data_IF_695651565549
#
_entry.id   IF_695651565549
#
_cell.length_a   1.000
_cell.length_b   1.000
_cell.length_c   1.000
_cell.angle_alpha   90.00
_cell.angle_beta   90.00
_cell.angle_gamma   90.00
#
_symmetry.space_group_name_H-M   'P 1'
#
loop_
_entity.id
_entity.type
_entity.pdbx_description
1 polymer ?
#
# COMPACT_ATOMS: atom_id res chain seq x y z
N UNK A 1 -21.84 -9.55 12.99
CA UNK A 1 -22.46 -10.81 12.42
C UNK A 1 -22.79 -10.29 11.28
N UNK A 2 -23.19 -8.95 11.34
CA UNK A 2 -23.74 -8.17 9.43
C UNK A 2 -22.38 -7.91 8.61
N UNK A 3 -20.93 -8.36 9.30
CA UNK A 3 -20.13 -8.10 8.35
C UNK A 3 -19.61 -8.64 6.93
N UNK A 4 -20.03 -10.02 6.88
CA UNK A 4 -19.59 -10.69 6.22
C UNK A 4 -20.45 -11.10 5.10
N UNK A 5 -21.84 -10.13 5.14
CA UNK A 5 -23.03 -10.57 3.96
C UNK A 5 -22.88 -9.54 3.37
N UNK A 6 -21.85 -8.86 2.80
CA UNK A 6 -22.21 -7.40 2.03
C UNK A 6 -20.98 -7.85 0.75
N UNK A 7 -20.44 -9.08 0.42
CA UNK A 7 -19.05 -8.96 -0.20
C UNK A 7 -19.53 -9.88 -1.49
N UNK A 8 -19.87 -8.86 -2.63
CA UNK A 8 -19.89 -10.22 -3.90
C UNK A 8 -18.57 -10.29 -4.37
N UNK A 9 -17.97 -11.46 -4.36
CA UNK A 9 -16.77 -11.74 -5.11
C UNK A 9 -16.61 -11.48 -6.66
N UNK A 10 -15.79 -10.23 -7.05
CA UNK A 10 -15.94 -10.10 -8.57
C UNK A 10 -15.34 -11.24 -9.68
N UNK A 11 -16.12 -12.48 -9.41
CA UNK A 11 -16.20 -13.18 -10.48
C UNK A 11 -16.68 -13.57 -11.14
N UNK A 12 -17.73 -12.67 -11.56
CA UNK A 12 -18.96 -12.65 -12.95
C UNK A 12 -18.38 -11.27 -13.80
N UNK A 13 -17.78 -10.52 -14.10
CA UNK A 13 -17.74 -9.10 -14.78
C UNK A 13 -16.61 -9.25 -15.84
N UNK A 14 -16.54 -10.65 -16.30
CA UNK A 14 -15.99 -10.87 -17.85
C UNK A 14 -16.88 -11.54 -18.59
N UNK A 15 -18.41 -11.02 -18.92
CA UNK A 15 -19.28 -11.52 -20.11
C UNK A 15 -20.43 -10.60 -20.31
N UNK A 16 -19.91 -9.56 -21.15
CA UNK A 16 -20.93 -8.26 -21.74
C UNK A 16 -21.25 -7.05 -20.92
N UNK A 17 -20.25 -6.77 -20.78
CA UNK A 17 -20.24 -4.97 -21.35
C UNK A 17 -19.13 -4.23 -22.01
N UNK A 18 -19.69 -3.35 -22.94
CA UNK A 18 -18.46 -2.50 -23.62
C UNK A 18 -18.12 -1.73 -22.27
N UNK A 19 -16.97 -1.31 -22.45
CA UNK A 19 -16.58 0.06 -21.32
C UNK A 19 -17.50 1.24 -22.15
N UNK A 20 -18.05 2.42 -21.43
CA UNK A 20 -18.82 3.52 -21.88
C UNK A 20 -17.27 4.47 -22.76
N UNK A 21 -17.69 5.25 -23.41
CA UNK A 21 -17.44 5.89 -24.69
C UNK A 21 -16.41 6.93 -23.90
N UNK A 22 -16.83 7.30 -22.84
CA UNK A 22 -15.18 8.21 -21.79
C UNK A 22 -14.22 8.08 -21.97
N UNK A 23 -14.01 6.65 -22.38
CA UNK A 23 -12.75 5.58 -21.76
C UNK A 23 -11.73 5.82 -22.51
N UNK A 24 -12.20 6.39 -23.95
CA UNK A 24 -11.62 6.29 -25.12
C UNK A 24 -11.25 7.25 -25.70
N UNK A 25 -11.38 8.56 -24.87
CA UNK A 25 -11.38 9.98 -24.97
C UNK A 25 -9.34 9.58 -24.34
N UNK A 26 -8.87 9.15 -23.67
CA UNK A 26 -8.05 9.30 -22.25
C UNK A 26 -6.80 9.02 -23.25
N UNK A 27 -6.95 7.55 -24.30
CA UNK A 27 -5.89 6.29 -24.92
C UNK A 27 -4.89 7.45 -25.58
N UNK A 28 -5.11 9.05 -26.13
CA UNK A 28 -4.63 9.56 -27.73
C UNK A 28 -3.70 10.43 -27.38
N UNK A 29 -3.55 10.29 -25.82
CA UNK A 29 -2.49 11.45 -25.94
C UNK A 29 -1.33 10.92 -25.11
N UNK A 30 0.10 10.52 -25.94
CA UNK A 30 0.78 9.70 -25.07
C UNK A 30 1.31 11.07 -23.77
N UNK A 31 0.89 11.14 -22.77
CA UNK A 31 1.60 11.65 -21.10
C UNK A 31 2.61 10.65 -20.88
N UNK A 32 4.20 10.94 -21.76
CA UNK A 32 5.10 10.23 -21.19
C UNK A 32 5.00 10.49 -19.29
N UNK A 33 4.60 9.65 -18.20
CA UNK A 33 5.76 9.79 -16.96
C UNK A 33 6.88 9.67 -16.79
N UNK A 34 7.60 10.19 -16.55
CA UNK A 34 9.34 9.41 -15.93
C UNK A 34 9.74 9.59 -14.63
N UNK A 35 10.16 8.24 -13.91
CA UNK A 35 10.72 8.65 -12.94
C UNK A 35 11.68 8.67 -12.83
N UNK A 36 12.34 9.76 -12.07
CA UNK A 36 13.75 9.70 -11.65
C UNK A 36 14.18 9.30 -10.25
N UNK A 37 14.83 8.37 -10.16
CA UNK A 37 15.44 7.35 -8.55
C UNK A 37 16.51 7.98 -8.65
N UNK A 38 16.95 8.51 -7.39
CA UNK A 38 17.84 9.37 -5.97
C UNK A 38 18.28 8.62 -4.57
N UNK A 39 19.08 7.74 -4.82
CA UNK A 39 19.67 7.02 -3.50
C UNK A 39 20.68 7.87 -2.85
N UNK A 40 20.23 8.76 -1.79
CA UNK A 40 21.24 9.43 -0.91
C UNK A 40 20.67 9.60 0.57
N UNK A 41 21.86 8.95 0.92
CA UNK A 41 22.35 9.64 2.38
C UNK A 41 23.60 9.12 3.04
N UNK A 42 24.49 10.15 3.93
CA UNK A 42 25.41 10.64 4.64
C UNK A 42 24.47 10.27 5.93
N UNK A 43 23.37 11.05 5.95
CA UNK A 43 22.26 10.85 7.07
C UNK A 43 20.89 10.43 6.91
N UNK A 44 20.10 9.80 7.68
CA UNK A 44 18.83 9.81 7.27
C UNK A 44 17.83 11.04 7.86
N UNK A 45 18.64 12.01 8.12
CA UNK A 45 17.26 13.43 8.91
C UNK A 45 16.54 13.93 7.11
N UNK A 46 15.40 14.36 6.88
CA UNK A 46 14.68 14.92 6.04
C UNK A 46 15.32 15.80 5.66
N UNK A 47 16.03 16.45 6.00
CA UNK A 47 16.19 18.29 5.61
C UNK A 47 17.70 17.63 5.13
N UNK A 48 18.16 16.80 4.96
CA UNK A 48 19.47 16.62 4.46
C UNK A 48 19.32 15.80 2.81
N UNK A 49 18.42 14.63 3.68
CA UNK A 49 17.43 14.42 1.93
C UNK A 49 17.12 15.36 1.35
N UNK A 50 16.69 16.32 1.46
CA UNK A 50 16.17 17.44 0.92
C UNK A 50 17.37 18.36 -0.09
N UNK A 51 18.20 18.70 0.86
CA UNK A 51 19.60 19.51 0.61
C UNK A 51 20.22 18.23 -0.23
N UNK A 52 20.14 17.18 -0.33
CA UNK A 52 21.26 16.35 -1.20
C UNK A 52 20.28 15.69 -2.71
N UNK A 53 19.00 16.33 -3.05
CA UNK A 53 17.81 16.33 -3.63
C UNK A 53 18.18 17.87 -4.62
N UNK A 54 18.56 18.92 -3.85
CA UNK A 54 18.73 20.29 -4.62
C UNK A 54 19.63 20.61 -5.05
N UNK A 55 20.98 19.99 -4.42
CA UNK A 55 22.41 19.72 -4.96
C UNK A 55 22.40 18.68 -6.24
N UNK A 56 21.85 17.47 -6.09
CA UNK A 56 21.82 16.38 -7.29
C UNK A 56 21.01 17.26 -8.62
N UNK A 57 20.04 17.63 -8.30
CA UNK A 57 19.14 18.50 -9.60
C UNK A 57 19.92 19.72 -9.89
N UNK A 58 20.86 20.25 -9.36
CA UNK A 58 21.84 21.43 -9.17
C UNK A 58 23.04 20.78 -10.25
N UNK A 59 23.79 19.76 -9.79
CA UNK A 59 24.84 19.60 -10.74
C UNK A 59 24.18 18.61 -12.28
N UNK A 60 23.14 17.72 -12.06
CA UNK A 60 22.61 17.46 -13.21
C UNK A 60 22.22 18.80 -14.21
N UNK A 61 21.56 19.77 -13.41
CA UNK A 61 21.21 21.02 -14.53
C UNK A 61 22.92 21.50 -15.10
N UNK A 62 23.81 21.59 -13.42
CA UNK A 62 24.80 21.84 -14.71
C UNK A 62 25.80 21.34 -15.42
N UNK A 63 26.03 19.97 -15.22
CA UNK A 63 26.24 19.06 -16.58
C UNK A 63 25.75 19.07 -17.64
N UNK A 64 24.00 19.31 -17.87
CA UNK A 64 23.23 19.31 -18.93
C UNK A 64 23.48 19.89 -19.85
N UNK A 65 23.56 21.69 -18.85
CA UNK A 65 23.65 23.23 -19.83
C UNK A 65 25.33 23.31 -19.99
N UNK A 66 25.98 22.74 -19.69
CA UNK A 66 27.37 22.36 -20.27
C UNK A 66 27.89 21.36 -21.15
N UNK A 67 27.11 20.60 -21.72
CA UNK A 67 27.15 19.59 -22.43
C UNK A 67 26.52 19.69 -23.99
N UNK A 68 27.17 19.21 -25.13
CA UNK A 68 26.98 19.35 -26.36
C UNK A 68 25.48 19.16 -26.63
N UNK A 69 24.81 18.62 -25.79
CA UNK A 69 23.51 18.43 -25.88
C UNK A 69 22.51 19.21 -25.76
N UNK A 70 23.11 20.28 -24.67
CA UNK A 70 22.32 21.52 -24.57
C UNK A 70 22.49 22.74 -25.77
N UNK A 71 23.62 22.86 -26.27
CA UNK A 71 24.38 23.41 -27.16
C UNK A 71 23.19 23.08 -28.34
N UNK A 72 23.35 21.63 -28.95
CA UNK A 72 22.26 21.63 -29.93
C UNK A 72 21.11 20.93 -29.94
N UNK A 73 20.25 21.44 -28.82
CA UNK A 73 18.76 21.06 -28.52
C UNK A 73 18.37 22.50 -28.33
N UNK A 74 19.34 23.85 -28.37
CA UNK A 74 19.25 25.27 -27.41
C UNK A 74 18.03 24.64 -26.71
N UNK A 75 18.39 24.05 -25.61
CA UNK A 75 17.71 23.77 -24.22
C UNK A 75 18.09 24.17 -22.87
N UNK A 76 17.93 24.59 -21.79
CA UNK A 76 18.71 24.81 -20.98
C UNK A 76 17.53 23.91 -19.53
N UNK A 77 17.91 23.32 -18.55
CA UNK A 77 17.41 22.90 -17.69
C UNK A 77 18.09 23.49 -16.32
N UNK A 78 16.63 24.55 -16.28
CA UNK A 78 16.60 25.27 -14.94
C UNK A 78 15.72 24.07 -14.08
N UNK A 79 16.09 24.61 -12.76
CA UNK A 79 15.75 24.55 -11.49
C UNK A 79 14.26 24.48 -10.82
N UNK A 80 13.95 25.35 -11.41
CA UNK A 80 12.33 26.13 -11.65
C UNK A 80 11.57 25.31 -12.74
N UNK A 81 12.27 24.68 -14.00
CA UNK A 81 11.45 23.92 -14.80
C UNK A 81 11.38 22.48 -14.20
N UNK A 82 12.38 22.29 -14.22
CA UNK A 82 12.46 20.65 -13.18
C UNK A 82 11.16 21.04 -12.42
N UNK A 83 11.17 21.73 -11.17
CA UNK A 83 9.98 21.63 -10.16
C UNK A 83 8.64 21.87 -10.75
N UNK A 84 8.49 22.79 -11.72
CA UNK A 84 7.12 22.77 -12.27
C UNK A 84 7.00 21.57 -12.95
N UNK A 85 7.84 20.94 -13.53
CA UNK A 85 7.61 19.24 -13.77
C UNK A 85 6.95 17.96 -12.75
N UNK A 86 7.47 18.74 -11.41
CA UNK A 86 7.62 17.27 -10.30
C UNK A 86 6.05 17.39 -9.97
N UNK A 87 5.84 16.75 -10.10
CA UNK A 87 4.22 16.03 -9.54
C UNK A 87 3.96 15.20 -8.76
N UNK A 88 4.99 14.50 -7.71
CA UNK A 88 4.93 13.71 -6.62
C UNK A 88 6.03 13.03 -6.37
N UNK A 89 6.26 12.35 -5.59
CA UNK A 89 7.42 11.65 -4.69
C UNK A 89 6.46 10.07 -4.32
N UNK A 90 7.46 9.20 -4.27
CA UNK A 90 6.75 8.03 -3.79
C UNK A 90 8.43 7.69 -3.02
N UNK A 91 7.64 6.59 -1.64
CA UNK A 91 8.74 6.38 -0.35
C UNK A 91 8.08 5.59 0.56
N UNK A 92 8.95 5.37 1.40
CA UNK A 92 7.86 4.28 2.57
C UNK A 92 7.40 4.84 3.16
N UNK A 93 6.41 4.82 4.49
CA UNK A 93 5.86 5.37 5.37
C UNK A 93 6.44 5.74 6.79
N UNK A 94 7.87 5.43 6.72
CA UNK A 94 8.50 6.17 7.56
C UNK A 94 8.58 7.62 7.93
N UNK A 95 8.38 7.97 9.14
CA UNK A 95 7.95 9.69 9.41
C UNK A 95 9.10 10.16 9.08
N UNK A 96 10.47 10.55 8.61
CA UNK A 96 11.33 11.30 8.38
C UNK A 96 10.78 11.18 6.81
N UNK A 97 10.60 10.42 5.47
CA UNK A 97 10.19 10.15 4.31
C UNK A 97 9.02 11.39 4.37
N UNK A 98 8.09 10.86 5.30
CA UNK A 98 6.76 12.03 5.17
C UNK A 98 6.93 12.99 5.34
N UNK A 99 7.94 13.88 6.40
CA UNK A 99 8.92 15.04 6.39
C UNK A 99 9.40 15.73 5.17
N UNK A 100 9.98 14.62 4.30
CA UNK A 100 10.86 14.81 2.97
C UNK A 100 10.28 15.20 2.32
N UNK A 101 8.88 14.59 2.26
CA UNK A 101 7.89 14.96 1.30
C UNK A 101 7.58 16.46 1.53
N UNK A 102 6.88 16.38 2.54
CA UNK A 102 6.61 17.65 3.21
C UNK A 102 7.73 19.17 2.53
N UNK A 103 9.10 18.46 2.90
CA UNK A 103 10.02 19.85 2.52
C UNK A 103 9.81 20.16 0.93
N UNK A 104 10.04 18.55 0.22
CA UNK A 104 10.12 18.99 -1.05
C UNK A 104 8.93 19.68 -2.06
N UNK A 105 7.65 19.55 -1.57
CA UNK A 105 6.32 20.05 -1.99
C UNK A 105 6.72 21.10 -1.75
N UNK A 106 6.97 21.78 -0.12
CA UNK A 106 7.29 23.23 0.02
C UNK A 106 8.25 24.30 -0.50
N UNK A 107 9.15 23.35 -1.03
CA UNK A 107 10.48 24.08 -1.71
C UNK A 107 10.10 24.19 -3.18
N UNK A 108 9.00 22.95 -3.97
CA UNK A 108 8.67 23.25 -5.26
C UNK A 108 7.58 24.74 -5.30
N UNK A 109 6.57 24.87 -4.19
CA UNK A 109 5.82 26.12 -4.07
C UNK A 109 6.50 27.16 -3.74
N UNK A 110 7.38 27.30 -3.20
CA UNK A 110 8.33 28.44 -3.18
C UNK A 110 9.03 28.87 -4.13
N UNK A 111 9.65 27.73 -4.77
CA UNK A 111 11.08 28.45 -5.69
C UNK A 111 9.67 28.48 -7.17
N UNK A 112 8.84 28.21 -7.42
CA UNK A 112 7.81 28.58 -8.44
C UNK A 112 7.67 29.59 -8.06
N UNK A 113 7.04 30.40 -6.84
CA UNK A 113 6.47 31.81 -6.51
C UNK A 113 7.72 32.78 -7.06
N UNK A 114 9.04 32.49 -6.15
CA UNK A 114 9.94 33.14 -6.08
C UNK A 114 10.52 33.73 -7.73
N UNK A 115 10.65 32.45 -8.44
CA UNK A 115 10.89 32.38 -10.45
C UNK A 115 10.00 33.52 -10.77
N UNK A 116 7.95 33.26 -10.43
CA UNK A 116 7.26 34.45 -11.06
C UNK A 116 7.71 35.69 -10.63
N UNK A 117 7.81 35.61 -9.32
CA UNK A 117 8.51 37.29 -8.60
C UNK A 117 9.58 37.52 -8.97
N UNK A 118 10.95 37.01 -9.60
CA UNK A 118 12.06 37.52 -10.62
C UNK A 118 11.67 38.01 -12.23
N UNK A 119 10.67 37.61 -12.40
CA UNK A 119 9.96 37.79 -13.98
C UNK A 119 9.67 38.96 -13.83
N UNK A 120 8.59 39.37 -12.43
CA UNK A 120 7.64 40.46 -12.35
C UNK A 120 8.57 41.80 -11.69
N UNK A 121 9.84 41.39 -11.22
CA UNK A 121 10.64 42.41 -10.85
C UNK A 121 11.07 42.55 -12.70
N UNK A 122 11.70 41.81 -13.22
CA UNK A 122 12.48 41.97 -14.39
C UNK A 122 11.37 43.09 -15.32
N UNK A 123 10.45 43.04 -15.48
CA UNK A 123 9.22 43.20 -16.14
C UNK A 123 9.03 45.29 -15.53
N UNK A 124 8.89 45.07 -14.31
CA UNK A 124 8.77 46.03 -13.46
C UNK A 124 9.22 47.52 -14.15
N UNK A 125 8.96 48.79 -13.93
CA UNK A 125 9.59 49.74 -14.13
C UNK A 125 10.64 50.24 -12.49
N UNK A 126 11.46 51.12 -12.84
CA UNK A 126 12.74 51.43 -11.65
C UNK A 126 11.68 52.34 -10.73
N UNK A 127 10.89 52.82 -11.35
CA UNK A 127 9.94 53.94 -10.72
C UNK A 127 9.02 53.27 -9.71
N UNK A 128 8.11 52.06 -9.92
CA UNK A 128 7.50 51.36 -9.17
C UNK A 128 8.43 49.99 -8.06
N UNK A 129 9.43 49.94 -8.25
CA UNK A 129 10.52 48.56 -7.97
C UNK A 129 11.04 49.48 -6.37
N UNK A 130 11.27 50.45 -7.03
CA UNK A 130 11.81 51.22 -5.90
C UNK A 130 11.19 51.11 -4.08
N UNK A 131 9.80 51.51 -3.89
CA UNK A 131 9.31 51.55 -3.04
C UNK A 131 8.92 50.54 -2.44
N UNK A 132 8.91 49.30 -3.20
CA UNK A 132 8.94 48.23 -2.41
C UNK A 132 10.37 47.68 -2.01
N UNK A 133 11.31 47.37 -2.82
CA UNK A 133 12.65 47.46 -2.33
C UNK A 133 12.87 48.15 -1.29
N UNK A 134 12.73 49.58 -0.85
CA UNK A 134 12.91 50.14 0.29
C UNK A 134 12.26 49.78 1.50
N UNK A 135 10.83 49.24 1.00
CA UNK A 135 10.01 48.90 2.36
C UNK A 135 10.28 47.54 2.66
N UNK A 136 10.87 46.36 1.74
CA UNK A 136 11.97 45.15 2.56
C UNK A 136 12.55 45.16 2.57
N UNK A 137 13.61 46.31 2.64
CA UNK A 137 14.81 46.51 3.04
C UNK A 137 14.57 47.19 4.43
N UNK A 138 14.00 48.09 4.66
CA UNK A 138 13.57 48.59 6.17
C UNK A 138 13.19 47.21 6.74
N UNK A 139 11.84 46.27 6.44
CA UNK A 139 11.79 45.52 7.47
C UNK A 139 12.98 44.60 7.58
N UNK A 140 13.79 44.70 6.58
CA UNK A 140 14.98 43.78 7.02
C UNK A 140 15.98 44.24 8.39
N UNK A 141 16.33 45.30 7.72
CA UNK A 141 16.70 46.51 8.69
C UNK A 141 16.35 46.59 10.28
N UNK A 142 15.08 46.51 10.06
CA UNK A 142 14.65 46.10 11.67
C UNK A 142 14.48 45.03 12.34
N UNK A 143 14.65 44.21 11.34
CA UNK A 143 14.37 42.70 11.86
C UNK A 143 16.37 42.77 12.54
N UNK A 144 17.01 43.17 12.23
CA UNK A 144 18.52 43.27 12.35
C UNK A 144 18.80 44.18 13.65
N UNK A 145 18.26 44.59 14.26
CA UNK A 145 18.24 45.60 15.37
C UNK A 145 18.40 47.41 15.11
N UNK A 146 18.11 47.63 13.45
CA UNK A 146 18.12 48.94 13.00
C UNK A 146 19.18 49.61 12.24
N UNK A 147 18.94 50.74 12.19
CA UNK A 147 20.06 51.07 10.89
C UNK A 147 21.52 51.56 11.62
N UNK A 148 22.03 51.04 12.41
CA UNK A 148 23.68 51.03 12.95
C UNK A 148 23.85 49.27 12.67
N UNK A 149 23.13 48.37 13.24
CA UNK A 149 23.51 46.91 13.07
C UNK A 149 23.56 46.92 11.55
N UNK A 150 23.15 46.85 10.65
CA UNK A 150 23.24 47.04 9.39
C UNK A 150 24.32 47.67 8.62
N UNK A 151 24.73 49.39 9.22
CA UNK A 151 25.91 49.66 8.76
C UNK A 151 27.45 49.30 8.69
N UNK A 152 26.94 48.69 9.92
CA UNK A 152 28.49 47.67 10.54
C UNK A 152 28.59 46.43 10.05
N UNK A 153 27.49 45.90 8.70
CA UNK A 153 27.81 44.53 8.49
C UNK A 153 29.18 44.51 7.72
N UNK A 154 29.64 43.14 7.37
CA UNK A 154 30.75 43.44 6.01
C UNK A 154 29.94 43.35 5.06
N UNK A 155 30.75 43.74 3.89
CA UNK A 155 30.31 43.93 2.56
C UNK A 155 29.73 42.46 1.90
N UNK A 156 30.44 40.97 2.71
CA UNK A 156 29.96 39.79 2.16
C UNK A 156 28.26 39.79 2.49
N UNK A 157 28.30 40.04 4.30
CA UNK A 157 26.92 40.05 5.14
C UNK A 157 26.15 40.96 4.08
N UNK A 158 26.65 42.24 3.79
CA UNK A 158 25.54 43.15 3.00
C UNK A 158 25.14 42.29 1.62
N UNK A 159 25.52 41.61 1.08
CA UNK A 159 25.45 40.85 -0.12
C UNK A 159 24.84 39.61 0.31
N UNK A 160 24.64 38.61 1.26
CA UNK A 160 23.83 38.03 2.13
C UNK A 160 22.47 38.38 2.13
N UNK A 161 22.68 39.48 3.10
CA UNK A 161 21.26 40.24 3.19
C UNK A 161 20.33 40.37 2.21
N UNK A 162 21.11 41.32 1.19
CA UNK A 162 20.21 41.65 -0.36
C UNK A 162 19.83 40.75 -1.14
N UNK A 163 20.67 39.93 -1.13
CA UNK A 163 19.92 38.56 -1.60
C UNK A 163 18.75 37.77 -1.07
N UNK A 164 18.66 37.82 0.27
CA UNK A 164 17.46 37.28 0.94
C UNK A 164 16.42 38.60 1.00
N UNK A 165 17.15 39.84 0.51
CA UNK A 165 15.90 40.96 0.46
C UNK A 165 15.10 40.82 -0.62
N UNK A 166 15.76 40.84 -1.78
CA UNK A 166 15.59 39.64 -3.07
C UNK A 166 14.57 38.91 -3.21
N UNK A 167 14.70 37.84 -2.46
CA UNK A 167 13.96 36.51 -2.74
C UNK A 167 12.69 36.62 -1.57
N UNK A 168 13.14 37.37 -0.67
CA UNK A 168 11.58 37.55 0.05
C UNK A 168 10.61 38.72 -1.03
N UNK A 169 11.27 39.50 -1.53
CA UNK A 169 10.12 40.51 -2.16
C UNK A 169 9.96 39.45 -3.47
N UNK A 170 10.71 38.60 -4.11
CA UNK A 170 10.45 37.70 -5.20
C UNK A 170 9.19 36.67 -4.72
N UNK A 171 9.17 36.45 -3.73
CA UNK A 171 7.98 35.40 -3.07
C UNK A 171 6.68 36.30 -2.99
N UNK A 172 6.66 37.29 -2.22
CA UNK A 172 5.73 37.84 -2.35
C UNK A 172 5.30 38.34 -3.70
N UNK A 173 5.72 39.33 -5.01
CA UNK A 173 5.44 39.53 -5.75
C UNK A 173 4.85 38.11 -6.88
N UNK A 174 6.21 37.32 -6.91
CA UNK A 174 5.36 36.18 -7.18
C UNK A 174 4.02 35.28 -6.69
N UNK A 175 3.88 35.07 -5.17
CA UNK A 175 2.72 35.23 -5.03
C UNK A 175 1.28 35.87 -5.36
N UNK A 176 1.40 36.78 -5.63
CA UNK A 176 0.59 37.92 -6.07
C UNK A 176 -0.08 37.42 -7.89
N UNK A 177 1.20 37.06 -8.67
CA UNK A 177 1.58 36.93 -9.61
C UNK A 177 0.66 35.28 -9.87
N UNK A 178 0.93 34.32 -8.66
CA UNK A 178 0.28 33.40 -9.64
C UNK A 178 -1.21 33.18 -8.71
N UNK A 179 -1.49 33.86 -7.55
CA UNK A 179 -2.96 34.33 -7.47
C UNK A 179 -3.64 34.24 -9.05
N UNK A 180 -2.89 35.00 -9.55
CA UNK A 180 -3.12 35.83 -10.89
C UNK A 180 -3.67 34.89 -11.82
N UNK A 181 -2.75 33.75 -12.10
CA UNK A 181 -2.91 32.38 -12.76
C UNK A 181 -3.77 32.37 -13.13
N UNK A 182 -4.72 31.64 -14.37
CA UNK A 182 -5.61 30.32 -14.49
C UNK A 182 -5.68 28.99 -13.62
N UNK A 183 -7.08 29.41 -12.99
CA UNK A 183 -6.99 28.30 -11.98
C UNK A 183 -6.62 26.95 -12.31
N UNK A 184 -6.31 26.53 -13.48
CA UNK A 184 -5.75 25.27 -14.33
C UNK A 184 -3.84 25.35 -14.12
N UNK A 185 -3.83 26.46 -14.56
CA UNK A 185 -1.84 26.60 -14.25
C UNK A 185 -1.73 26.65 -12.51
N UNK A 186 -2.84 27.37 -11.39
CA UNK A 186 -2.38 27.10 -10.60
C UNK A 186 -2.01 25.69 -9.98
N UNK A 187 -3.52 24.55 -10.28
CA UNK A 187 -3.57 23.27 -10.28
C UNK A 187 -2.32 22.57 -10.82
N UNK A 188 -1.54 23.08 -11.63
CA UNK A 188 -0.63 22.32 -12.68
C UNK A 188 0.45 22.49 -11.91
N UNK A 189 0.71 23.53 -11.25
CA UNK A 189 1.89 24.36 -10.40
C UNK A 189 2.18 23.79 -8.84
N UNK A 190 0.99 23.44 -8.19
CA UNK A 190 0.82 22.94 -6.87
C UNK A 190 0.42 21.09 -7.04
N UNK A 191 0.41 20.72 -8.06
CA UNK A 191 -0.06 19.61 -8.25
C UNK A 191 1.77 18.61 -7.45
N UNK A 192 0.86 18.26 -6.34
CA UNK A 192 2.48 17.04 -5.81
C UNK A 192 1.54 15.62 -4.98
N UNK A 193 1.81 14.34 -5.51
CA UNK A 193 1.22 13.39 -4.97
C UNK A 193 2.28 12.62 -4.57
N UNK A 194 1.53 11.43 -3.73
CA UNK A 194 2.70 10.78 -2.49
C UNK A 194 1.86 9.56 -2.82
N UNK A 195 2.74 8.41 -3.62
CA UNK A 195 2.37 7.30 -3.77
C UNK A 195 2.03 6.13 -2.54
N UNK A 196 2.92 6.95 -1.52
CA UNK A 196 3.12 6.09 -0.12
C UNK A 196 4.13 4.72 -0.78
N UNK A 197 4.54 3.63 0.32
CA UNK A 197 4.43 2.98 0.24
C UNK A 197 4.35 1.65 -0.42
N UNK A 198 3.22 2.03 -1.88
CA UNK A 198 2.13 1.32 -2.24
C UNK A 198 2.03 -0.09 -2.40
N UNK A 199 3.23 -1.03 -2.61
CA UNK A 199 3.84 -2.28 -2.40
C UNK A 199 4.20 -2.38 -1.14
N UNK A 200 4.03 -1.91 -0.21
CA UNK A 200 4.30 -2.71 1.07
C UNK A 200 3.08 -2.81 1.72
N UNK A 201 2.19 -1.86 1.47
CA UNK A 201 0.51 -1.85 2.22
C UNK A 201 0.35 -2.68 1.71
N UNK A 202 -0.52 -3.53 0.14
CA UNK A 202 -0.61 -4.65 -0.07
C UNK A 202 0.01 -5.71 0.60
N UNK A 203 1.52 -6.16 0.54
CA UNK A 203 1.66 -7.17 1.65
C UNK A 203 1.65 -7.30 3.01
N UNK A 204 1.53 -5.83 3.60
CA UNK A 204 0.95 -5.67 4.86
C UNK A 204 -0.44 -5.97 5.22
N UNK A 205 -1.71 -5.74 4.08
CA UNK A 205 -2.56 -6.49 4.17
C UNK A 205 -3.02 -7.89 4.17
N UNK A 206 -2.13 -8.64 3.14
CA UNK A 206 -2.10 -10.11 3.22
C UNK A 206 -1.64 -10.66 4.92
N UNK A 207 -0.38 -10.05 5.55
CA UNK A 207 0.10 -10.47 6.34
C UNK A 207 -1.15 -9.99 7.82
N UNK A 208 -1.42 -8.85 7.39
CA UNK A 208 -2.70 -8.42 8.11
C UNK A 208 -3.73 -9.35 8.99
N UNK A 209 -4.34 -9.79 6.89
CA UNK A 209 -5.54 -10.42 7.31
C UNK A 209 -5.17 -11.97 8.14
N UNK A 210 -3.87 -12.52 7.51
CA UNK A 210 -3.54 -13.84 8.00
C UNK A 210 -3.17 -13.66 9.20
N UNK A 211 -2.44 -12.49 10.23
CA UNK A 211 -2.53 -12.12 11.45
C UNK A 211 -3.86 -12.28 12.31
N UNK A 212 -5.02 -11.52 11.61
CA UNK A 212 -6.16 -11.20 12.27
C UNK A 212 -6.94 -12.96 12.26
N UNK A 213 -6.95 -13.73 11.30
CA UNK A 213 -7.27 -14.52 11.00
C UNK A 213 -6.78 -15.98 12.24
N UNK A 214 -5.64 -15.99 12.18
CA UNK A 214 -4.54 -16.71 13.09
C UNK A 214 -5.21 -16.26 14.61
N UNK A 215 -5.39 -15.25 14.94
CA UNK A 215 -5.78 -15.00 16.37
C UNK A 215 -7.21 -15.34 16.24
N UNK A 216 -8.22 -15.42 15.80
CA UNK A 216 -9.80 -15.89 15.36
C UNK A 216 -9.49 -17.43 15.56
N UNK A 217 -8.39 -18.39 15.15
CA UNK A 217 -8.42 -19.31 15.42
C UNK A 217 -7.61 -19.91 16.39
N UNK A 218 -6.96 -19.17 17.22
CA UNK A 218 -6.29 -19.11 18.68
C UNK A 218 -7.40 -19.09 19.67
N UNK A 219 -8.75 -18.44 19.51
CA UNK A 219 -10.10 -17.98 19.96
C UNK A 219 -10.69 -19.25 19.89
N UNK A 220 -10.59 -20.35 19.06
CA UNK A 220 -11.48 -21.68 19.06
C UNK A 220 -10.94 -22.76 19.36
N UNK A 221 -12.02 -23.53 19.99
CA UNK A 221 -11.29 -24.92 20.58
C UNK A 221 -10.51 -25.52 19.67
N UNK A 222 -9.37 -26.41 20.57
CA UNK A 222 -8.83 -27.00 19.16
C UNK A 222 -9.06 -27.70 18.65
N UNK A 223 -10.41 -28.42 18.29
CA UNK A 223 -11.05 -29.38 17.22
C UNK A 223 -11.65 -28.45 16.21
N UNK A 224 -11.76 -27.63 16.68
CA UNK A 224 -12.43 -26.21 15.47
C UNK A 224 -11.16 -25.77 14.67
N UNK A 225 -9.87 -25.67 14.83
CA UNK A 225 -8.74 -25.32 14.59
C UNK A 225 -8.39 -25.89 13.21
N UNK A 226 -7.60 -25.47 12.37
CA UNK A 226 -7.36 -25.41 10.79
C UNK A 226 -5.88 -26.95 11.39
N UNK A 227 -5.61 -27.76 10.71
CA UNK A 227 -5.30 -29.14 11.21
C UNK A 227 -3.42 -28.45 11.21
N UNK A 228 -2.66 -29.07 12.50
CA UNK A 228 -1.54 -29.21 12.88
C UNK A 228 -0.92 -29.21 11.81
N UNK A 229 0.02 -28.46 11.27
CA UNK A 229 1.30 -28.69 10.53
C UNK A 229 2.38 -28.62 10.64
N UNK A 230 2.37 -30.03 11.78
CA UNK A 230 4.13 -29.64 12.29
C UNK A 230 5.15 -30.61 11.90
N UNK A 231 6.33 -29.77 12.16
CA UNK A 231 7.84 -30.53 11.68
C UNK A 231 7.84 -31.83 12.49
N UNK A 232 8.40 -32.49 11.95
CA UNK A 232 8.59 -34.17 12.37
C UNK A 232 9.38 -34.48 13.84
N UNK A 233 10.14 -33.27 14.65
CA UNK A 233 10.57 -33.59 15.71
C UNK A 233 9.01 -32.72 16.71
N UNK A 234 8.50 -32.06 16.09
CA UNK A 234 7.59 -31.20 17.24
C UNK A 234 6.03 -32.41 17.14
N UNK A 235 5.67 -33.04 15.68
CA UNK A 235 4.90 -34.06 15.76
C UNK A 235 5.02 -35.67 16.99
N UNK A 236 6.24 -35.54 16.92
CA UNK A 236 7.34 -36.82 17.35
C UNK A 236 7.05 -36.25 19.37
N UNK A 237 7.02 -34.81 19.33
CA UNK A 237 6.61 -34.45 20.82
C UNK A 237 5.08 -34.64 21.39
N UNK A 238 4.58 -34.11 19.97
CA UNK A 238 3.33 -34.14 20.70
C UNK A 238 2.70 -35.17 21.19
N UNK A 239 3.07 -36.46 19.82
CA UNK A 239 2.59 -37.95 20.23
C UNK A 239 2.64 -38.39 21.98
N UNK A 240 4.09 -38.33 22.15
CA UNK A 240 4.71 -38.73 23.40
C UNK A 240 3.78 -37.81 24.61
N UNK A 241 3.21 -37.19 24.06
CA UNK A 241 2.39 -36.26 25.60
C UNK A 241 1.23 -36.86 25.50
N UNK A 242 0.40 -37.36 24.51
CA UNK A 242 -0.97 -38.18 24.31
C UNK A 242 -0.95 -39.04 24.90
N UNK A 243 0.19 -39.76 25.05
CA UNK A 243 0.65 -41.42 25.44
C UNK A 243 0.78 -41.32 27.23
N UNK A 244 1.65 -40.14 27.89
CA UNK A 244 1.73 -39.62 29.08
C UNK A 244 1.15 -38.94 29.76
N UNK A 245 -0.04 -38.35 29.69
CA UNK A 245 -1.19 -38.40 30.31
C UNK A 245 -0.89 -36.61 31.47
N UNK A 246 -0.01 -36.07 30.73
CA UNK A 246 0.99 -35.37 31.22
C UNK A 246 1.24 -34.15 29.86
N UNK A 247 1.05 -32.92 30.26
CA UNK A 247 0.95 -31.87 29.47
C UNK A 247 2.61 -30.84 30.10
N UNK A 248 3.85 -31.59 29.38
CA UNK A 248 5.31 -30.88 29.67
C UNK A 248 4.88 -29.52 29.09
N UNK A 249 5.95 -28.56 29.93
CA UNK A 249 6.11 -27.27 29.57
C UNK A 249 6.75 -27.51 28.18
N UNK A 250 7.17 -28.60 27.53
CA UNK A 250 7.84 -28.55 26.28
C UNK A 250 6.88 -28.60 25.00
N UNK A 251 5.71 -29.43 25.58
CA UNK A 251 4.37 -29.74 24.86
C UNK A 251 3.90 -28.73 24.49
N UNK A 252 3.60 -27.82 25.67
CA UNK A 252 3.30 -26.75 25.48
C UNK A 252 3.94 -25.20 24.87
N UNK A 253 5.51 -25.27 24.84
CA UNK A 253 6.11 -24.64 23.62
C UNK A 253 6.15 -24.95 22.50
N UNK A 254 6.20 -26.49 22.55
CA UNK A 254 6.10 -27.34 21.06
C UNK A 254 5.14 -26.89 20.38
N UNK A 255 3.43 -26.82 20.71
CA UNK A 255 1.78 -26.64 20.05
C UNK A 255 2.47 -24.77 20.18
N UNK A 256 2.86 -24.01 20.46
CA UNK A 256 3.59 -22.88 20.77
C UNK A 256 3.96 -22.43 19.28
N UNK A 257 4.77 -23.24 19.20
CA UNK A 257 5.78 -23.23 18.00
C UNK A 257 5.29 -23.39 16.22
N UNK A 258 4.19 -24.74 16.88
CA UNK A 258 4.10 -25.12 15.67
C UNK A 258 2.54 -24.43 15.18
N UNK A 259 2.79 -24.30 13.67
CA UNK A 259 1.98 -23.14 12.70
C UNK A 259 0.71 -24.28 12.43
N UNK A 260 -0.22 -23.87 11.90
CA UNK A 260 -1.14 -24.40 10.69
C UNK A 260 -1.95 -23.32 10.36
N UNK A 261 -3.06 -23.47 9.36
CA UNK A 261 -3.62 -23.01 8.00
C UNK A 261 -2.70 -22.85 6.83
N UNK A 262 -3.33 -22.11 6.02
CA UNK A 262 -2.87 -21.39 4.54
C UNK A 262 -1.31 -21.03 4.21
N UNK A 263 -1.01 -20.24 5.17
CA UNK A 263 0.07 -19.49 5.41
C UNK A 263 1.08 -20.67 5.17
N UNK A 264 1.13 -21.43 6.22
CA UNK A 264 2.07 -22.78 6.76
C UNK A 264 2.29 -23.48 5.73
N UNK A 265 0.45 -24.09 5.19
CA UNK A 265 0.76 -24.91 4.13
C UNK A 265 1.80 -24.46 2.67
N UNK A 266 1.12 -23.22 2.31
CA UNK A 266 1.63 -22.40 1.12
C UNK A 266 3.28 -22.97 1.37
N UNK A 267 4.05 -22.41 2.95
CA UNK A 267 5.11 -22.57 2.71
C UNK A 267 5.88 -24.16 2.30
N UNK A 268 5.22 -25.17 3.09
CA UNK A 268 5.46 -26.35 2.68
C UNK A 268 5.07 -26.84 1.04
N UNK A 269 4.06 -26.34 0.37
CA UNK A 269 4.01 -26.98 -0.92
C UNK A 269 5.33 -26.12 -1.65
N UNK A 270 5.36 -24.34 -1.62
CA UNK A 270 7.13 -24.33 -1.93
C UNK A 270 7.98 -24.82 -1.69
N UNK A 271 8.42 -25.25 -0.50
CA UNK A 271 9.49 -26.38 -0.23
C UNK A 271 9.23 -27.89 -0.68
N UNK A 272 8.23 -28.30 -1.26
CA UNK A 272 8.10 -29.81 -2.24
C UNK A 272 7.95 -29.34 -3.45
N UNK A 273 7.62 -28.26 -4.04
CA UNK A 273 7.47 -28.08 -5.38
C UNK A 273 8.35 -26.98 -6.08
N UNK A 274 8.93 -26.29 -5.71
CA UNK A 274 10.21 -25.24 -5.61
C UNK A 274 11.26 -24.93 -4.68
N UNK A 275 11.99 -26.21 -4.10
CA UNK A 275 12.69 -26.21 -3.39
C UNK A 275 14.26 -25.27 -4.16
N UNK A 276 15.16 -24.92 -3.31
CA UNK A 276 16.50 -24.39 -3.85
C UNK A 276 17.28 -25.47 -4.41
N UNK A 277 17.30 -26.76 -3.86
CA UNK A 277 17.91 -28.07 -4.38
C UNK A 277 16.79 -28.65 -5.18
N UNK A 278 17.23 -28.40 -6.24
CA UNK A 278 16.82 -28.92 -7.61
C UNK A 278 16.30 -30.78 -7.59
N UNK A 279 17.41 -31.68 -6.75
CA UNK A 279 17.12 -32.86 -6.26
C UNK A 279 16.31 -33.11 -5.40
N UNK A 280 15.28 -32.39 -5.03
CA UNK A 280 14.52 -32.58 -3.66
C UNK A 280 13.46 -32.31 -3.65
N UNK A 281 12.28 -32.85 -3.15
CA UNK A 281 10.74 -33.16 -3.39
C UNK A 281 10.30 -33.08 -4.99
N UNK A 282 9.17 -33.17 -5.35
CA UNK A 282 8.26 -33.13 -6.35
C UNK A 282 8.39 -32.56 -7.96
N UNK A 283 9.43 -31.39 -7.50
CA UNK A 283 9.26 -30.42 -8.70
C UNK A 283 9.20 -31.20 -10.25
N UNK A 284 10.01 -31.84 -10.86
CA UNK A 284 9.81 -32.47 -11.68
C UNK A 284 8.38 -33.09 -12.31
N UNK A 285 7.77 -33.55 -10.71
CA UNK A 285 6.61 -34.35 -11.22
C UNK A 285 6.01 -33.35 -11.41
N UNK A 286 6.10 -32.18 -10.38
CA UNK A 286 4.89 -30.50 -10.69
C UNK A 286 5.42 -30.25 -12.02
N UNK A 287 6.21 -30.19 -12.78
CA UNK A 287 7.10 -29.95 -14.44
C UNK A 287 5.81 -30.80 -15.47
N UNK A 288 5.98 -32.02 -15.14
CA UNK A 288 5.80 -32.75 -15.87
C UNK A 288 3.86 -32.95 -16.47
N UNK A 289 3.39 -32.46 -14.67
CA UNK A 289 1.76 -32.01 -14.50
C UNK A 289 1.68 -30.66 -15.13
N UNK A 290 2.37 -29.59 -15.21
CA UNK A 290 1.46 -28.36 -15.87
C UNK A 290 1.74 -28.47 -17.09
N UNK A 291 2.58 -29.10 -17.55
CA UNK A 291 3.14 -29.36 -18.92
C UNK A 291 1.72 -30.30 -19.53
N UNK A 292 1.50 -31.09 -18.80
CA UNK A 292 0.18 -31.68 -19.64
C UNK A 292 -1.18 -30.95 -19.33
N UNK A 293 -1.08 -30.50 -18.26
CA UNK A 293 -2.38 -29.63 -17.88
C UNK A 293 -2.16 -28.01 -18.71
N UNK A 294 -1.49 -27.54 -19.32
CA UNK A 294 -1.51 -25.77 -19.45
C UNK A 294 -1.22 -25.69 -21.59
N UNK A 295 -0.68 -26.56 -21.84
CA UNK A 295 0.22 -26.86 -23.56
C UNK A 295 1.20 -25.94 -22.97
N UNK A 296 1.64 -25.85 -22.06
CA UNK A 296 3.00 -24.30 -22.08
C UNK A 296 4.17 -25.32 -21.01
N UNK A 297 5.06 -24.54 -22.02
CA UNK A 297 6.75 -25.30 -21.41
C UNK A 297 7.10 -24.57 -19.89
N UNK A 298 6.62 -25.32 -19.51
CA UNK A 298 7.62 -25.39 -17.84
C UNK A 298 6.72 -23.81 -16.83
N UNK A 299 5.42 -23.74 -16.53
CA UNK A 299 5.46 -22.75 -15.21
C UNK A 299 6.00 -23.76 -14.06
N UNK A 300 6.73 -23.40 -13.35
CA UNK A 300 7.55 -23.45 -12.27
C UNK A 300 6.48 -22.99 -11.33
N UNK A 301 6.15 -23.61 -10.13
CA UNK A 301 5.73 -23.11 -8.81
C UNK A 301 6.07 -21.90 -8.03
N UNK A 302 5.19 -21.15 -7.81
CA UNK A 302 5.65 -19.99 -7.31
C UNK A 302 6.11 -19.62 -6.83
N UNK A 303 7.63 -18.85 -6.45
CA UNK A 303 8.60 -19.11 -5.44
C UNK A 303 8.20 -18.50 -4.27
N UNK A 304 8.07 -19.30 -3.13
CA UNK A 304 7.52 -19.44 -1.40
C UNK A 304 9.06 -19.04 -0.96
N UNK A 305 9.90 -19.27 -1.11
CA UNK A 305 11.31 -19.39 -0.16
C UNK A 305 12.25 -18.02 -0.56
N UNK A 306 12.13 -17.51 -1.53
CA UNK A 306 12.90 -15.93 -1.77
C UNK A 306 11.90 -14.89 -1.55
N UNK A 307 11.78 -14.41 -0.59
CA UNK A 307 10.74 -13.05 -0.11
C UNK A 307 10.50 -11.63 -1.36
N UNK A 308 10.01 -12.42 -2.54
CA UNK A 308 9.15 -11.63 -3.32
C UNK A 308 7.90 -11.20 -3.13
N UNK A 309 7.68 -10.29 -3.69
CA UNK A 309 6.07 -9.24 -3.50
C UNK A 309 5.37 -10.33 -3.73
N UNK A 310 4.27 -10.47 -3.49
CA UNK A 310 2.69 -11.38 -3.44
C UNK A 310 2.57 -12.94 -3.83
N UNK A 311 3.97 -13.40 -3.32
CA UNK A 311 4.35 -14.74 -3.84
C UNK A 311 3.75 -15.83 -3.18
N UNK A 312 3.21 -15.87 -2.25
CA UNK A 312 2.15 -16.90 -1.43
C UNK A 312 0.61 -16.34 -1.58
N UNK A 313 0.51 -15.36 -2.15
CA UNK A 313 -0.74 -15.25 -2.73
C UNK A 313 -1.14 -15.79 -4.45
N UNK A 314 0.29 -15.84 -5.09
CA UNK A 314 -0.01 -16.38 -6.59
C UNK A 314 -0.02 -17.76 -6.34
N UNK A 315 0.74 -18.22 -5.02
CA UNK A 315 1.05 -19.78 -4.47
C UNK A 315 -0.46 -19.96 -4.40
N UNK A 316 -1.23 -19.83 -3.67
CA UNK A 316 -2.48 -19.84 -3.28
C UNK A 316 -3.41 -19.89 -4.66
N UNK A 317 -3.53 -18.84 -5.38
CA UNK A 317 -4.33 -18.85 -6.61
C UNK A 317 -3.98 -19.98 -7.66
N UNK A 318 -2.79 -20.51 -7.49
CA UNK A 318 -1.79 -21.77 -8.25
C UNK A 318 -2.42 -22.92 -7.66
N UNK A 319 -2.77 -22.98 -6.41
CA UNK A 319 -3.85 -24.35 -5.49
C UNK A 319 -4.68 -24.30 -5.65
N UNK A 320 -5.66 -23.47 -5.63
CA UNK A 320 -7.06 -23.27 -5.79
C UNK A 320 -6.74 -24.22 -7.12
N UNK A 321 -6.58 -23.32 -8.23
CA UNK A 321 -6.79 -23.46 -9.76
C UNK A 321 -7.01 -24.99 -10.06
N UNK A 322 -5.75 -25.70 -9.61
CA UNK A 322 -5.24 -27.10 -9.60
C UNK A 322 -5.62 -27.65 -8.75
N UNK A 323 -6.29 -27.79 -7.55
CA UNK A 323 -6.55 -28.32 -6.50
C UNK A 323 -6.52 -30.11 -6.59
N UNK A 324 -7.50 -30.39 -7.74
CA UNK A 324 -7.85 -31.90 -7.83
C UNK A 324 -6.46 -32.25 -7.86
N UNK A 325 -5.33 -32.20 -9.17
CA UNK A 325 -4.34 -32.20 -9.81
C UNK A 325 -3.18 -32.39 -8.72
N UNK A 326 -3.17 -31.74 -7.58
CA UNK A 326 -2.54 -31.52 -6.35
C UNK A 326 -2.37 -32.87 -5.96
N UNK A 327 -3.96 -32.84 -5.14
CA UNK A 327 -4.25 -34.43 -4.58
C UNK A 327 -3.43 -35.60 -5.20
N UNK A 328 -3.82 -35.34 -7.36
CA UNK A 328 -3.49 -36.79 -7.40
C UNK A 328 -1.80 -36.77 -7.63
N UNK A 329 -1.00 -35.42 -7.89
CA UNK A 329 0.30 -35.20 -7.86
C UNK A 329 1.17 -36.19 -6.88
N UNK A 330 0.43 -35.48 -5.32
CA UNK A 330 0.62 -36.87 -4.45
C UNK A 330 0.55 -38.52 -4.49
N UNK A 331 -0.58 -38.75 -4.74
CA UNK A 331 -1.32 -40.20 -4.94
C UNK A 331 -0.09 -40.67 -5.32
N UNK A 332 0.16 -40.21 -7.21
CA UNK A 332 1.33 -39.99 -7.92
C UNK A 332 2.82 -40.57 -7.20
N UNK A 333 3.15 -39.75 -6.30
CA UNK A 333 4.38 -39.65 -5.95
C UNK A 333 4.52 -40.46 -4.71
N UNK A 334 3.24 -40.99 -4.58
CA UNK A 334 3.06 -41.77 -3.14
C UNK A 334 3.56 -43.38 -3.97
N UNK A 335 2.44 -43.94 -4.50
CA UNK A 335 3.11 -44.72 -5.23
C UNK A 335 4.61 -45.10 -6.10
N UNK A 336 4.88 -43.99 -6.65
CA UNK A 336 5.91 -44.35 -7.13
C UNK A 336 7.35 -44.35 -6.04
N UNK A 337 7.02 -44.47 -4.57
CA UNK A 337 8.22 -45.19 -3.65
C UNK A 337 8.40 -46.26 -3.22
N UNK A 338 9.69 -47.23 -3.22
CA UNK A 338 9.46 -48.55 -3.02
C UNK A 338 8.55 -49.02 -1.46
N UNK A 339 9.13 -48.00 -0.75
CA UNK A 339 7.81 -47.66 0.79
C UNK A 339 6.24 -47.55 0.72
N UNK A 340 6.30 -47.00 -0.57
CA UNK A 340 4.75 -46.63 -0.60
C UNK A 340 3.97 -45.91 0.53
N UNK A 341 5.06 -45.10 1.19
CA UNK A 341 4.70 -43.82 2.69
C UNK A 341 4.88 -42.57 2.48
N UNK A 342 3.88 -41.68 2.24
CA UNK A 342 3.82 -40.36 2.36
C UNK A 342 5.44 -39.94 3.51
N UNK A 343 6.26 -39.08 3.27
CA UNK A 343 7.39 -38.04 4.24
C UNK A 343 6.36 -37.46 5.07
N UNK A 344 7.27 -36.61 5.75
CA UNK A 344 6.28 -35.92 6.99
C UNK A 344 5.69 -34.43 6.30
N UNK A 345 6.75 -34.28 5.03
CA UNK A 345 5.99 -32.82 4.33
C UNK A 345 4.73 -33.46 3.54
N UNK A 346 4.81 -34.13 2.74
CA UNK A 346 3.70 -34.48 1.55
C UNK A 346 2.81 -35.17 3.02
N UNK A 347 3.04 -35.93 4.50
CA UNK A 347 1.47 -35.85 5.22
C UNK A 347 1.05 -34.79 5.41
N UNK A 348 1.77 -33.70 5.95
CA UNK A 348 1.15 -32.25 5.97
C UNK A 348 0.76 -31.51 4.73
N UNK A 349 0.87 -31.37 3.67
CA UNK A 349 0.36 -31.12 2.81
C UNK A 349 -0.67 -31.99 1.87
N UNK A 350 -0.74 -33.16 2.22
CA UNK A 350 -2.13 -33.78 2.07
C UNK A 350 -3.49 -33.56 2.96
N UNK A 351 -2.89 -33.37 4.35
CA UNK A 351 -3.88 -33.28 5.56
C UNK A 351 -4.13 -31.88 4.99
N UNK A 352 -3.20 -30.78 4.92
CA UNK A 352 -3.34 -29.27 4.31
C UNK A 352 -4.65 -29.54 3.54
N UNK A 353 -4.24 -29.83 2.22
CA UNK A 353 -5.08 -30.15 0.85
C UNK A 353 -6.85 -30.64 1.38
N UNK A 354 -6.74 -31.24 2.60
CA UNK A 354 -8.41 -32.06 2.94
C UNK A 354 -8.77 -31.57 4.23
N UNK A 355 -7.85 -30.57 4.74
CA UNK A 355 -8.35 -29.44 5.52
C UNK A 355 -9.34 -28.29 5.50
N UNK A 356 -10.33 -28.82 5.33
CA UNK A 356 -11.77 -27.42 4.71
C UNK A 356 -11.09 -26.16 5.52
N UNK A 357 -11.01 -26.04 6.52
CA UNK A 357 -10.60 -24.66 7.33
C UNK A 357 -9.15 -23.84 6.96
N UNK A 358 -8.16 -24.98 6.45
CA UNK A 358 -7.04 -24.81 6.26
C UNK A 358 -7.50 -24.10 4.54
N UNK A 359 -8.58 -24.51 4.26
CA UNK A 359 -8.83 -24.02 2.42
C UNK A 359 -9.82 -22.70 2.20
N UNK A 360 -10.30 -22.65 3.39
CA UNK A 360 -11.45 -21.88 3.57
C UNK A 360 -10.00 -20.09 3.38
N UNK A 361 -8.96 -20.56 4.35
CA UNK A 361 -8.37 -19.50 4.11
C UNK A 361 -7.71 -18.68 2.65
N UNK A 362 -7.98 -19.83 1.68
CA UNK A 362 -7.51 -19.51 -0.01
C UNK A 362 -8.37 -18.44 -0.56
N UNK A 363 -9.33 -17.98 -0.23
CA UNK A 363 -10.12 -17.10 -0.84
C UNK A 363 -10.16 -15.55 -0.70
N UNK A 364 -9.11 -15.55 0.02
CA UNK A 364 -8.78 -13.80 0.10
C UNK A 364 -7.92 -12.69 -0.38
N UNK A 365 -7.64 -13.58 -1.71
CA UNK A 365 -6.39 -12.52 -2.69
C UNK A 365 -6.77 -11.89 -4.01
N UNK A 366 -6.85 -10.85 -4.05
CA UNK A 366 -7.15 -10.65 -4.98
C UNK A 366 -6.52 -8.93 -4.91
N UNK A 367 -5.74 -8.73 -6.39
CA UNK A 367 -4.62 -7.40 -6.81
C UNK A 367 -5.50 -6.22 -6.90
N UNK A 368 -4.37 -5.27 -6.19
CA UNK A 368 -4.59 -3.24 -5.67
C UNK A 368 -4.97 -2.64 -6.92
N UNK A 369 -4.72 -3.08 -8.01
CA UNK A 369 -4.80 -2.25 -9.41
C UNK A 369 -6.26 -2.36 -9.93
N UNK A 370 -7.20 -3.16 -9.40
CA UNK A 370 -8.57 -3.82 -9.20
C UNK A 370 -9.20 -2.81 -7.94
N UNK A 371 -8.68 -2.72 -6.87
CA UNK A 371 -9.25 -2.59 -5.78
C UNK A 371 -9.22 -1.18 -5.47
N UNK A 372 -8.94 -0.29 -6.09
CA UNK A 372 -8.56 1.42 -6.30
C UNK A 372 -9.91 1.83 -6.02
N UNK A 373 -10.82 2.07 -7.14
CA UNK A 373 -12.21 2.54 -7.07
C UNK A 373 -13.18 1.72 -5.95
N UNK A 374 -12.84 0.56 -5.65
CA UNK A 374 -13.64 -0.35 -4.31
C UNK A 374 -12.96 0.37 -3.31
N UNK A 375 -12.06 0.57 -2.82
CA UNK A 375 -11.30 1.13 -1.76
C UNK A 375 -12.14 2.58 -1.39
N UNK A 376 -12.19 3.40 -2.13
CA UNK A 376 -12.97 4.37 -2.15
C UNK A 376 -14.30 4.35 -2.04
N UNK A 377 -15.00 3.09 -1.96
CA UNK A 377 -16.29 3.03 -2.05
C UNK A 377 -16.58 2.76 -0.73
N UNK A 378 -15.43 1.80 -0.33
CA UNK A 378 -15.43 1.28 1.04
C UNK A 378 -15.51 2.13 2.12
N UNK A 379 -14.52 3.05 1.70
CA UNK A 379 -14.44 4.48 2.70
C UNK A 379 -15.82 5.03 2.63
N UNK A 380 -16.60 5.23 1.72
CA UNK A 380 -17.72 6.33 1.24
C UNK A 380 -18.57 5.17 2.71
N UNK A 381 -18.77 4.41 2.28
CA UNK A 381 -19.77 2.86 3.01
C UNK A 381 -19.35 2.72 4.28
N UNK A 382 -18.07 2.69 4.80
CA UNK A 382 -18.12 2.62 5.89
C UNK A 382 -18.13 4.21 7.07
N UNK A 383 -18.01 5.82 6.77
CA UNK A 383 -18.44 6.54 6.72
C UNK A 383 -19.83 6.84 7.24
N UNK A 384 -20.73 6.13 5.51
CA UNK A 384 -22.26 6.89 5.89
C UNK A 384 -22.83 5.69 7.01
N UNK A 385 -22.24 4.58 7.40
CA UNK A 385 -22.77 3.87 8.50
C UNK A 385 -22.28 4.31 9.79
N UNK A 386 -21.09 4.81 9.95
CA UNK A 386 -20.52 5.74 10.93
C UNK A 386 -21.60 6.69 11.15
N UNK A 387 -22.27 7.54 9.87
CA UNK A 387 -22.91 8.36 9.81
C UNK A 387 -24.19 8.04 10.55
N UNK A 388 -23.99 6.98 10.10
CA UNK A 388 -26.05 6.66 10.55
C UNK A 388 -26.00 4.99 10.50
N UNK A 389 -26.02 4.28 11.57
CA UNK A 389 -26.66 2.98 12.33
C UNK A 389 -27.54 2.43 11.50
N UNK A 390 -28.44 3.16 11.28
CA UNK A 390 -30.18 2.48 11.52
C UNK A 390 -30.16 2.29 9.68
N UNK A 391 -29.49 2.59 8.27
CA UNK A 391 -28.95 1.88 7.49
C UNK A 391 -28.47 0.61 8.01
N UNK A 392 -28.35 -0.72 9.02
CA UNK A 392 -27.88 -1.54 9.13
C UNK A 392 -29.08 -2.34 9.98
N UNK A 393 -29.30 -1.27 11.10
CA UNK A 393 -30.25 -1.78 12.17
C UNK A 393 -31.91 -1.41 12.61
N UNK A 394 -32.08 -0.48 11.52
CA UNK A 394 -33.81 -1.02 11.34
C UNK A 394 -34.55 -2.08 10.35
N UNK A 395 -35.40 -2.59 11.04
CA UNK A 395 -35.75 -3.75 10.15
C UNK A 395 -36.37 -3.51 9.02
N UNK A 396 -36.79 -2.13 8.51
CA UNK A 396 -37.39 -1.41 7.08
C UNK A 396 -36.08 -1.21 6.46
N UNK A 397 -34.54 -1.11 7.12
CA UNK A 397 -33.40 -0.82 6.08
C UNK A 397 -33.18 -1.95 4.70
N UNK A 398 -33.48 -1.71 3.94
CA UNK A 398 -33.04 -2.83 2.68
C UNK A 398 -31.73 -2.54 2.27
N UNK A 399 -31.18 -3.82 1.98
CA UNK A 399 -29.72 -3.88 1.51
C UNK A 399 -29.60 -3.01 0.48
N UNK A 400 -30.30 -2.24 -0.14
CA UNK A 400 -30.05 -1.19 -1.14
C UNK A 400 -29.12 -0.30 -0.10
N UNK A 401 -29.64 -0.06 0.84
CA UNK A 401 -28.70 1.05 1.18
C UNK A 401 -28.00 0.60 2.65
N UNK A 402 -27.99 -0.46 3.43
CA UNK A 402 -27.09 -0.86 4.32
C UNK A 402 -26.05 -2.25 3.97
N UNK A 403 -26.14 -2.48 2.24
CA UNK A 403 -24.72 -2.68 1.41
C UNK A 403 -23.93 -1.97 0.69
N UNK A 404 -22.75 -2.26 0.77
CA UNK A 404 -21.43 -1.68 0.42
C UNK A 404 -21.99 -1.06 -1.25
N UNK A 405 -22.72 -1.68 -2.20
CA UNK A 405 -23.26 -1.78 -3.56
C UNK A 405 -25.10 -1.94 -3.54
N UNK A 406 -25.40 -2.17 -2.82
CA UNK A 406 -27.15 -1.85 -2.55
C UNK A 406 -27.56 -3.46 -3.02
N UNK A 407 -26.72 -4.27 -3.17
CA UNK A 407 -27.07 -5.72 -3.41
C UNK A 407 -27.69 -6.57 -2.40
N UNK A 408 -28.40 -7.73 -2.72
CA UNK A 408 -28.84 -8.49 -1.47
C UNK A 408 -27.93 -9.05 -0.64
N UNK A 409 -28.43 -9.29 0.64
CA UNK A 409 -27.89 -9.65 1.95
C UNK A 409 -26.80 -11.22 1.12
N UNK A 410 -26.09 -11.18 1.18
CA UNK A 410 -25.38 -12.70 1.03
C UNK A 410 -26.20 -13.71 1.92
N UNK A 411 -26.37 -13.68 3.21
CA UNK A 411 -26.81 -14.64 4.15
C UNK A 411 -28.62 -13.68 4.90
N UNK A 412 -29.45 -13.23 3.70
CA UNK A 412 -30.62 -12.50 4.60
C UNK A 412 -31.11 -13.69 5.73
N UNK A 413 -30.72 -14.81 6.14
CA UNK A 413 -31.17 -15.14 7.51
C UNK A 413 -30.34 -14.88 8.49
N UNK A 414 -29.14 -14.64 8.50
CA UNK A 414 -28.38 -14.30 9.49
C UNK A 414 -28.64 -12.56 10.02
N UNK A 415 -28.81 -11.88 8.85
CA UNK A 415 -28.85 -10.43 8.98
C UNK A 415 -30.82 -10.43 9.32
N UNK A 416 -31.56 -11.03 9.54
CA UNK A 416 -33.18 -11.37 10.24
C UNK A 416 -32.27 -11.66 11.21
N UNK A 417 -31.04 -12.99 11.96
CA UNK A 417 -31.06 -13.41 13.20
C UNK A 417 -30.37 -12.51 14.35
N UNK A 418 -29.29 -11.55 13.21
CA UNK A 418 -28.74 -10.49 14.28
C UNK A 418 -29.73 -9.37 14.65
N UNK A 419 -31.04 -8.93 13.54
CA UNK A 419 -31.84 -7.98 13.76
C UNK A 419 -32.78 -8.16 15.07
N UNK A 420 -32.98 -9.68 15.24
CA UNK A 420 -33.84 -10.23 16.04
C UNK A 420 -33.29 -10.36 17.33
N UNK A 421 -32.02 -10.52 17.16
CA UNK A 421 -31.26 -10.66 18.46
C UNK A 421 -30.74 -9.16 18.86
N UNK A 422 -31.16 -8.25 18.44
CA UNK A 422 -30.83 -6.68 18.75
C UNK A 422 -31.83 -5.97 19.07
N UNK A 423 -33.16 -6.60 18.50
CA UNK A 423 -34.58 -6.42 19.08
C UNK A 423 -34.94 -6.80 20.24
N UNK A 424 -34.07 -8.12 20.91
CA UNK A 424 -34.63 -8.84 21.71
C UNK A 424 -33.42 -8.49 23.05
N UNK A 425 -32.48 -7.24 22.87
CA UNK A 425 -31.64 -6.51 23.64
C UNK A 425 -32.60 -5.31 24.41
N UNK A 426 -32.17 -5.32 25.64
CA UNK A 426 -32.19 -3.69 26.98
C UNK A 426 -32.11 -2.39 25.83
N UNK A 427 -32.84 -1.53 26.13
CA UNK A 427 -32.50 -0.30 25.61
C UNK A 427 -31.12 0.31 25.95
N UNK A 428 -30.48 0.00 26.83
CA UNK A 428 -29.00 0.55 27.44
C UNK A 428 -28.31 -0.75 26.34
N UNK A 429 -28.26 -2.30 26.66
CA UNK A 429 -27.71 -3.19 25.96
C UNK A 429 -27.48 -2.31 24.09
N UNK A 430 -28.93 -2.05 23.35
CA UNK A 430 -28.98 -1.39 22.18
C UNK A 430 -28.04 -0.42 21.79
N UNK A 431 -27.70 0.98 22.62
CA UNK A 431 -27.20 1.92 22.93
C UNK A 431 -25.62 1.31 22.75
N UNK A 432 -25.56 0.36 23.55
CA UNK A 432 -23.93 0.08 23.87
C UNK A 432 -23.47 -0.84 22.33
N UNK A 433 -24.39 -1.50 22.01
CA UNK A 433 -24.17 -1.98 20.50
C UNK A 433 -24.03 -1.55 19.28
N UNK A 434 -24.82 -0.35 19.65
CA UNK A 434 -24.27 0.94 18.75
C UNK A 434 -23.33 1.42 18.70
N UNK A 435 -22.72 1.67 19.88
CA UNK A 435 -21.61 2.75 20.45
C UNK A 435 -19.96 1.55 19.71
N UNK A 436 -20.40 0.17 19.91
CA UNK A 436 -19.76 -0.52 19.69
C UNK A 436 -19.42 -0.92 17.77
N UNK A 437 -20.68 -0.76 17.51
CA UNK A 437 -20.42 -1.30 16.14
C UNK A 437 -20.18 0.34 15.22
N UNK A 438 -20.33 1.71 16.06
CA UNK A 438 -19.88 2.75 15.39
C UNK A 438 -18.39 2.42 15.94
N UNK A 439 -17.53 2.41 16.94
CA UNK A 439 -16.20 1.72 16.76
C UNK A 439 -15.69 1.14 16.25
N UNK A 440 -16.54 0.03 15.73
CA UNK A 440 -16.00 -1.12 14.92
C UNK A 440 -15.69 -0.10 13.26
N UNK A 441 -16.57 0.15 13.25
CA UNK A 441 -16.37 0.97 12.01
C UNK A 441 -15.80 2.23 11.60
N UNK A 442 -15.75 3.05 12.43
CA UNK A 442 -14.73 4.35 12.84
C UNK A 442 -12.83 3.72 12.59
N UNK A 443 -12.58 2.53 13.25
CA UNK A 443 -11.64 1.42 13.36
C UNK A 443 -11.36 1.31 11.99
N UNK A 444 -12.19 0.29 11.31
CA UNK A 444 -12.12 -0.10 9.87
C UNK A 444 -11.38 1.14 8.85
N UNK A 445 -12.01 2.37 9.04
CA UNK A 445 -12.29 3.45 8.38
C UNK A 445 -10.90 3.96 8.34
N UNK A 446 -10.03 4.02 9.23
CA UNK A 446 -9.02 4.34 9.75
C UNK A 446 -7.59 3.55 9.25
N UNK A 447 -8.32 2.69 8.89
CA UNK A 447 -6.95 1.73 8.11
C UNK A 447 -7.09 1.59 6.74
N UNK A 448 -7.71 2.40 5.93
CA UNK A 448 -7.97 3.07 4.36
C UNK A 448 -8.00 4.48 4.37
N UNK A 449 -7.74 5.27 5.30
CA UNK A 449 -7.14 6.45 5.15
C UNK A 449 -5.44 6.64 5.23
#
# INVERSE_FOLDING_TARGET
MFPVLLWKSSHTLHQSSQPPEVLRTLSDHHRTSSEMKGTYSASHTSETQVEGWTETISDISTVFNNSPLAYCSHEILDLTGFLRKLKGMNGDHASDVKKTRRLIEQWKHESIRISLGHEAIIEMSSEDLKPLLDDAKSSKVAKLGGHNSWISLSAEDHQWHWSQIMDMLALWLGTECFDQLPAEIQREHDLFFFGGCSMHKELNTVKGGNTAMMAVWDSKESSDRPVLLANKDNDATIRLSSLSDGSSAAVECTLKLTKHGAAKLIEIVGNILNHKDNKKGLQDFHHLMMEELTDSACSSFPDTSNTRYQTYGAAVCHIIKFWPQYIELLKLAHISKENETFNHMEKNLYAGLHCWRTCLEWTANLNILDLGPLHDDVKIHLQALVDNLDLLLLRESSHELGALWGEPWEDPTTITACLNLYDSLTLEQQDLAEELLCAFFKGELKTYE
#
